data_IF_210563096693
#
_entry.id   IF_210563096693
#
_cell.length_a   1.000
_cell.length_b   1.000
_cell.length_c   1.000
_cell.angle_alpha   90.00
_cell.angle_beta   90.00
_cell.angle_gamma   90.00
#
_symmetry.space_group_name_H-M   'P 1'
#
loop_
_entity.id
_entity.type
_entity.pdbx_description
1 polymer ?
#
# COMPACT_ATOMS: atom_id res chain seq x y z
N UNK A 1 18.22 -17.99 19.78
CA UNK A 1 18.56 -16.51 19.20
C UNK A 1 17.49 -15.12 19.69
N UNK A 2 17.69 -14.18 20.31
CA UNK A 2 17.15 -13.36 20.79
C UNK A 2 16.29 -12.26 19.77
N UNK A 3 14.94 -13.15 20.05
CA UNK A 3 13.93 -11.93 19.34
C UNK A 3 13.18 -11.11 20.59
N UNK A 4 13.98 -10.11 20.34
CA UNK A 4 12.87 -9.09 20.98
C UNK A 4 13.89 -7.44 21.02
N UNK A 5 14.05 -6.43 20.45
CA UNK A 5 13.63 -5.22 20.73
C UNK A 5 14.14 -4.35 19.30
N UNK A 6 13.14 -3.27 19.34
CA UNK A 6 12.72 -2.21 18.58
C UNK A 6 12.53 -1.96 17.41
N UNK A 7 10.97 -2.51 16.71
CA UNK A 7 10.12 -2.07 16.36
C UNK A 7 8.68 -1.29 16.75
N UNK A 8 8.81 -1.95 17.94
CA UNK A 8 7.93 -1.69 18.79
C UNK A 8 7.53 -0.20 20.01
N UNK A 9 8.89 -0.25 20.32
CA UNK A 9 8.79 1.34 20.66
C UNK A 9 8.46 2.49 20.37
N UNK A 10 8.63 2.49 18.88
CA UNK A 10 8.70 4.15 17.92
C UNK A 10 7.21 4.29 17.06
N UNK A 11 6.58 3.04 17.15
CA UNK A 11 5.50 2.81 16.49
C UNK A 11 4.42 3.30 17.52
N UNK A 12 4.60 3.29 18.88
CA UNK A 12 3.60 3.20 19.91
C UNK A 12 3.27 4.55 20.69
N UNK A 13 5.15 5.40 20.32
CA UNK A 13 4.71 6.94 20.82
C UNK A 13 4.21 7.96 19.76
N UNK A 14 4.65 7.36 18.32
CA UNK A 14 4.46 8.43 17.40
C UNK A 14 3.10 7.91 16.96
N UNK A 15 2.35 6.86 17.41
CA UNK A 15 0.98 6.60 16.89
C UNK A 15 0.07 7.36 17.76
N UNK A 16 0.36 7.42 19.28
CA UNK A 16 -0.30 8.09 20.30
C UNK A 16 -0.03 9.55 19.83
N UNK A 17 1.03 10.03 19.44
CA UNK A 17 0.76 11.54 19.54
C UNK A 17 0.39 11.99 18.02
N UNK A 18 -0.08 10.59 17.21
CA UNK A 18 -1.02 10.95 15.40
C UNK A 18 -2.18 11.16 16.20
N UNK A 19 -2.98 9.98 16.60
CA UNK A 19 -4.34 9.92 17.53
C UNK A 19 -4.73 11.01 18.32
N UNK A 20 -3.28 11.82 18.91
CA UNK A 20 -3.54 12.57 20.38
C UNK A 20 -3.95 13.97 19.31
N UNK A 21 -3.10 14.32 18.44
CA UNK A 21 -3.05 15.63 17.20
C UNK A 21 -4.11 15.57 16.47
N UNK A 22 -5.32 14.43 16.34
CA UNK A 22 -6.12 14.18 15.72
C UNK A 22 -7.21 14.13 16.39
N UNK A 23 -7.58 14.55 18.01
CA UNK A 23 -8.29 14.37 18.64
C UNK A 23 -8.13 15.69 19.35
N UNK A 24 -7.27 16.51 19.28
CA UNK A 24 -7.63 17.84 19.37
C UNK A 24 -7.68 18.31 18.65
N UNK A 25 -7.05 18.27 16.95
CA UNK A 25 -8.06 18.96 15.48
C UNK A 25 -9.78 18.78 16.12
N UNK A 26 -10.00 17.74 15.62
CA UNK A 26 -11.39 17.75 15.50
C UNK A 26 -12.32 18.19 17.08
N UNK A 27 -11.62 18.61 18.18
CA UNK A 27 -12.22 19.07 18.96
C UNK A 27 -12.09 20.54 18.60
N UNK A 28 -11.04 21.21 18.62
CA UNK A 28 -11.06 22.62 17.56
C UNK A 28 -12.37 22.86 16.62
N UNK A 29 -12.08 21.90 15.26
CA UNK A 29 -13.04 21.85 14.56
C UNK A 29 -14.73 21.63 14.81
N UNK A 30 -14.83 20.79 16.14
CA UNK A 30 -16.82 20.92 16.56
C UNK A 30 -16.69 22.11 16.91
N UNK A 31 -16.04 23.05 18.01
CA UNK A 31 -16.19 23.89 18.64
C UNK A 31 -16.51 25.04 17.34
N UNK A 32 -15.33 25.34 16.52
CA UNK A 32 -15.76 26.11 15.39
C UNK A 32 -17.15 26.24 14.78
N UNK A 33 -17.49 24.62 14.71
CA UNK A 33 -18.80 24.97 13.67
C UNK A 33 -19.83 25.03 14.81
N UNK A 34 -19.61 24.64 15.77
CA UNK A 34 -20.90 25.40 16.76
C UNK A 34 -20.93 26.20 16.90
N UNK A 35 -19.76 27.25 17.00
CA UNK A 35 -19.87 28.91 17.45
C UNK A 35 -20.23 29.55 15.82
N UNK A 36 -20.21 29.19 14.95
CA UNK A 36 -20.42 29.77 13.76
C UNK A 36 -22.10 29.39 13.45
N UNK A 37 -22.60 28.38 14.07
CA UNK A 37 -24.26 27.88 14.17
C UNK A 37 -24.91 28.89 15.10
N UNK A 38 -23.76 29.21 16.16
CA UNK A 38 -24.76 29.77 17.30
C UNK A 38 -25.28 31.38 16.53
N UNK A 39 -23.72 31.92 16.24
CA UNK A 39 -23.34 33.33 15.31
C UNK A 39 -24.75 33.50 14.73
N UNK A 40 -25.14 32.50 13.87
CA UNK A 40 -26.59 32.14 12.44
C UNK A 40 -27.54 32.21 13.33
N UNK A 41 -27.25 32.00 14.20
CA UNK A 41 -29.01 32.16 14.84
C UNK A 41 -29.03 33.38 15.68
N UNK A 42 -28.44 34.17 16.24
CA UNK A 42 -28.35 34.88 16.84
C UNK A 42 -28.71 36.25 15.46
N UNK A 43 -28.00 35.87 14.14
CA UNK A 43 -28.00 37.14 12.78
C UNK A 43 -29.31 36.76 12.45
N UNK A 44 -30.30 35.61 12.49
CA UNK A 44 -31.26 35.27 12.10
C UNK A 44 -31.08 34.55 10.62
N UNK A 45 -29.48 34.30 9.76
CA UNK A 45 -29.21 33.85 8.86
C UNK A 45 -28.23 32.63 8.56
N UNK A 46 -27.98 32.04 7.40
CA UNK A 46 -26.79 31.32 7.99
C UNK A 46 -25.14 31.70 7.15
N UNK A 47 -24.67 31.85 8.01
CA UNK A 47 -23.08 32.16 7.99
C UNK A 47 -22.52 31.07 7.40
N UNK A 48 -22.92 29.88 7.14
CA UNK A 48 -22.41 28.94 6.33
C UNK A 48 -22.55 29.83 4.47
N UNK A 49 -22.04 30.52 3.90
CA UNK A 49 -21.89 30.94 3.12
C UNK A 49 -20.73 30.81 2.51
N UNK A 50 -20.92 30.56 0.78
CA UNK A 50 -20.14 30.74 0.08
C UNK A 50 -18.85 31.59 -0.15
N UNK A 51 -19.17 32.93 0.79
CA UNK A 51 -18.29 34.14 0.74
C UNK A 51 -17.58 34.26 2.46
N UNK A 52 -18.43 33.83 3.08
CA UNK A 52 -17.23 33.33 4.55
C UNK A 52 -16.72 32.41 4.23
N UNK A 53 -17.23 31.27 3.99
CA UNK A 53 -16.64 29.91 3.51
C UNK A 53 -16.17 30.26 2.39
N UNK A 54 -14.57 30.14 1.89
CA UNK A 54 -14.55 29.58 0.88
C UNK A 54 -15.24 28.73 0.51
N UNK A 55 -15.42 27.95 -0.85
CA UNK A 55 -16.03 27.02 -1.33
C UNK A 55 -15.13 26.20 -1.04
N UNK A 56 -15.06 25.10 -0.29
CA UNK A 56 -14.33 24.55 1.11
C UNK A 56 -14.20 23.31 0.36
N UNK A 57 -13.01 22.09 0.62
CA UNK A 57 -13.26 20.88 -0.14
C UNK A 57 -14.70 20.17 0.44
N UNK A 58 -15.52 20.56 1.07
CA UNK A 58 -16.97 20.35 1.76
C UNK A 58 -17.96 20.76 0.63
N UNK A 59 -18.09 21.84 0.28
CA UNK A 59 -18.98 22.98 -0.29
C UNK A 59 -19.90 23.65 0.66
N UNK A 60 -20.81 23.89 0.27
CA UNK A 60 -21.81 24.63 1.00
C UNK A 60 -22.65 23.39 2.13
N UNK A 61 -22.79 23.29 3.09
CA UNK A 61 -23.66 22.27 4.06
C UNK A 61 -24.54 22.22 4.17
N UNK A 62 -25.38 20.98 4.26
CA UNK A 62 -26.77 21.08 4.27
C UNK A 62 -27.51 20.82 5.37
N UNK A 63 -26.30 20.92 6.74
CA UNK A 63 -26.74 20.64 7.88
C UNK A 63 -25.08 20.60 8.78
N UNK A 64 -25.74 21.00 10.01
CA UNK A 64 -24.18 21.58 11.27
C UNK A 64 -23.89 19.77 11.27
N UNK A 65 -24.78 18.88 11.15
CA UNK A 65 -24.22 17.94 11.87
C UNK A 65 -23.62 16.88 9.89
N UNK A 66 -24.04 17.62 8.96
CA UNK A 66 -23.40 16.86 8.12
C UNK A 66 -21.81 17.54 7.97
N UNK A 67 -21.88 18.79 8.26
CA UNK A 67 -20.49 19.26 8.29
C UNK A 67 -19.51 18.51 9.40
N UNK A 68 -19.68 18.55 10.19
CA UNK A 68 -19.42 17.80 11.53
C UNK A 68 -18.70 16.21 10.62
N UNK A 69 -19.48 15.67 10.42
CA UNK A 69 -19.12 14.44 10.01
C UNK A 69 -17.85 14.11 8.53
N UNK A 70 -18.39 15.37 7.70
CA UNK A 70 -17.60 15.70 6.51
C UNK A 70 -16.21 15.95 7.25
N UNK A 71 -15.94 17.11 7.99
CA UNK A 71 -14.53 17.20 8.34
C UNK A 71 -14.14 16.18 9.26
N UNK A 72 -14.78 15.46 10.13
CA UNK A 72 -14.22 14.20 10.73
C UNK A 72 -13.54 13.53 9.77
N UNK A 73 -14.15 12.91 8.67
CA UNK A 73 -13.71 12.15 7.34
C UNK A 73 -12.58 12.73 6.91
N UNK A 74 -12.59 13.85 6.56
CA UNK A 74 -11.11 14.48 5.91
C UNK A 74 -10.13 14.56 6.84
N UNK A 75 -10.26 14.79 8.53
CA UNK A 75 -9.43 14.87 9.64
C UNK A 75 -8.65 13.17 10.05
N UNK A 76 -9.70 12.37 9.42
CA UNK A 76 -9.47 11.13 9.89
C UNK A 76 -8.39 10.54 8.66
N UNK A 77 -9.12 10.93 7.36
CA UNK A 77 -8.18 10.48 6.01
C UNK A 77 -7.03 10.85 6.33
N UNK A 78 -6.81 12.01 6.77
CA UNK A 78 -5.26 13.03 6.70
C UNK A 78 -4.33 12.02 8.13
N UNK A 79 -4.54 11.73 9.00
CA UNK A 79 -3.96 10.73 10.05
C UNK A 79 -3.99 9.79 9.52
N UNK A 80 -4.79 8.90 8.94
CA UNK A 80 -4.54 7.66 8.23
C UNK A 80 -3.52 7.86 7.33
N UNK A 81 -3.54 8.89 6.21
CA UNK A 81 -2.19 8.91 4.87
C UNK A 81 -0.69 9.27 5.80
N UNK A 82 -0.66 10.37 7.08
CA UNK A 82 0.65 10.56 8.10
C UNK A 82 0.94 9.74 8.59
N UNK A 83 -0.30 8.30 9.03
CA UNK A 83 0.44 7.42 9.57
C UNK A 83 1.03 5.65 8.97
N UNK A 84 0.62 6.45 7.56
CA UNK A 84 1.12 5.28 6.73
C UNK A 84 2.39 5.69 5.91
N UNK A 85 2.51 7.22 5.74
CA UNK A 85 3.77 7.72 5.54
C UNK A 85 4.72 7.58 6.14
N UNK A 86 4.76 7.71 7.65
CA UNK A 86 5.27 7.74 8.99
C UNK A 86 5.98 6.87 8.81
N UNK A 87 5.10 5.10 9.51
CA UNK A 87 5.06 4.09 9.66
C UNK A 87 6.11 2.93 8.82
N UNK A 88 5.12 3.10 7.48
CA UNK A 88 5.05 2.32 6.83
C UNK A 88 4.75 0.78 6.85
N UNK A 89 3.50 0.95 7.78
CA UNK A 89 2.40 -0.27 8.11
C UNK A 89 1.82 -0.94 7.10
N UNK A 90 1.88 -0.26 5.66
CA UNK A 90 0.91 -0.60 4.84
C UNK A 90 1.70 -1.64 3.99
N UNK A 91 2.79 -2.02 3.85
CA UNK A 91 3.76 -3.13 3.18
C UNK A 91 3.55 -4.50 4.03
N UNK A 92 2.58 -4.46 5.06
CA UNK A 92 2.18 -5.81 5.52
C UNK A 92 1.21 -6.12 4.53
N UNK A 93 0.01 -5.13 3.64
CA UNK A 93 -0.54 -5.39 3.09
C UNK A 93 -0.24 -6.00 2.00
N UNK A 94 -1.05 -6.52 1.09
CA UNK A 94 -1.16 -6.93 -0.51
C UNK A 94 -1.86 -6.02 -1.11
N UNK A 95 -1.65 -6.11 -2.46
CA UNK A 95 -2.45 -4.86 -3.19
C UNK A 95 -3.85 -4.95 -3.02
N UNK A 96 -4.26 -6.00 -2.90
CA UNK A 96 -5.78 -6.14 -3.02
C UNK A 96 -6.44 -5.41 -1.35
N UNK A 97 -5.46 -5.64 -0.37
CA UNK A 97 -6.12 -5.08 0.89
C UNK A 97 -5.72 -3.77 0.99
N UNK A 98 -4.76 -2.99 0.26
CA UNK A 98 -4.07 -1.75 0.05
C UNK A 98 -4.90 -1.31 -0.84
N UNK A 99 -5.73 -1.29 -1.71
CA UNK A 99 -6.66 -1.04 -2.91
C UNK A 99 -8.01 -0.84 -1.62
N UNK A 100 -8.26 -2.16 -0.93
CA UNK A 100 -9.51 -1.93 -0.21
C UNK A 100 -9.38 -0.72 0.91
N UNK A 101 -8.76 -0.41 1.82
CA UNK A 101 -8.26 0.27 2.50
C UNK A 101 -8.52 1.76 1.92
N UNK A 102 -7.40 1.96 0.58
CA UNK A 102 -8.07 3.06 -0.11
C UNK A 102 -8.60 3.61 -0.44
N UNK A 103 -9.94 2.80 -0.41
CA UNK A 103 -10.93 2.95 -0.96
C UNK A 103 -12.11 3.20 0.30
N UNK A 104 -11.95 2.50 1.14
CA UNK A 104 -12.01 3.02 2.65
C UNK A 104 -12.02 4.47 2.77
N UNK A 105 -10.61 4.61 2.73
CA UNK A 105 -10.70 6.06 2.93
C UNK A 105 -10.90 7.39 2.32
N UNK A 106 -11.39 6.92 0.84
CA UNK A 106 -11.55 7.94 -0.27
C UNK A 106 -13.58 8.04 0.31
N UNK A 107 -14.23 6.54 0.68
CA UNK A 107 -15.73 6.99 0.56
C UNK A 107 -16.54 6.98 2.35
N UNK A 108 -15.69 6.48 3.08
CA UNK A 108 -16.14 6.01 4.32
C UNK A 108 -15.10 6.07 5.21
N UNK A 109 -13.96 7.09 5.91
CA UNK A 109 -12.56 6.43 6.50
C UNK A 109 -12.95 6.05 7.70
N UNK A 110 -12.19 4.85 8.44
CA UNK A 110 -12.12 4.78 9.87
C UNK A 110 -11.85 5.81 10.77
N UNK A 111 -12.67 5.78 11.84
CA UNK A 111 -12.10 6.36 12.88
C UNK A 111 -10.68 6.27 13.40
N UNK A 112 -9.82 7.72 13.14
CA UNK A 112 -8.80 7.36 13.55
C UNK A 112 -8.37 7.66 15.31
N UNK A 113 -9.11 6.87 16.02
CA UNK A 113 -8.86 6.86 16.93
C UNK A 113 -7.70 6.13 17.61
N UNK A 114 -7.17 6.52 18.40
CA UNK A 114 -5.81 5.41 19.42
C UNK A 114 -5.87 3.80 19.57
N UNK A 115 -7.32 3.57 19.73
CA UNK A 115 -7.59 2.03 20.10
C UNK A 115 -7.99 1.51 18.57
N UNK A 116 -8.68 2.25 17.81
CA UNK A 116 -8.76 1.48 16.40
C UNK A 116 -7.44 1.88 15.35
N UNK A 117 -6.38 2.68 15.41
CA UNK A 117 -5.10 2.42 15.32
C UNK A 117 -4.61 1.39 15.46
N UNK A 118 -3.83 1.38 16.48
CA UNK A 118 -3.15 -0.12 17.40
C UNK A 118 -3.90 -1.46 17.13
N UNK A 119 -5.49 -1.47 17.27
CA UNK A 119 -5.88 -2.30 16.59
C UNK A 119 -6.00 -2.53 15.41
N UNK A 120 -6.02 -2.00 14.32
CA UNK A 120 -5.30 -2.06 12.91
C UNK A 120 -3.88 -2.54 12.50
N UNK A 121 -3.07 -1.67 13.33
CA UNK A 121 -1.78 -1.89 13.54
C UNK A 121 -1.15 -3.33 14.16
N UNK A 122 -2.07 -4.23 14.87
CA UNK A 122 -1.87 -5.23 15.04
C UNK A 122 -2.19 -6.11 14.15
N UNK A 123 -3.41 -6.02 13.63
CA UNK A 123 -4.05 -6.72 13.11
C UNK A 123 -2.90 -7.27 11.51
N UNK A 124 -2.38 -5.88 11.27
CA UNK A 124 -1.61 -5.86 10.08
C UNK A 124 -0.17 -6.82 9.97
N UNK A 125 0.20 -6.79 11.25
CA UNK A 125 1.49 -7.58 11.60
C UNK A 125 0.93 -9.53 12.53
N UNK A 126 0.00 -9.15 12.41
CA UNK A 126 -0.35 -10.73 13.37
C UNK A 126 -0.93 -11.65 11.93
N UNK A 127 -1.56 -11.06 10.99
CA UNK A 127 -1.78 -11.53 9.74
C UNK A 127 -0.99 -11.22 8.30
N UNK A 128 0.03 -10.59 8.68
CA UNK A 128 1.08 -10.54 7.67
C UNK A 128 1.50 -11.29 6.57
N UNK A 129 2.23 -12.98 7.49
CA UNK A 129 2.19 -13.82 7.11
C UNK A 129 1.45 -14.54 5.86
N UNK A 130 0.29 -14.37 6.33
CA UNK A 130 -1.29 -15.24 5.61
C UNK A 130 -1.42 -13.79 4.09
N UNK A 131 -1.29 -12.76 4.67
CA UNK A 131 -1.44 -11.63 3.48
C UNK A 131 -0.43 -11.63 2.49
N UNK A 132 0.58 -11.74 2.93
CA UNK A 132 1.75 -12.21 2.07
C UNK A 132 1.97 -13.01 1.29
N UNK A 133 1.34 -14.66 1.73
CA UNK A 133 1.20 -15.41 1.49
C UNK A 133 0.20 -15.38 0.16
N UNK A 134 -1.03 -14.92 0.41
CA UNK A 134 -1.72 -14.60 -0.71
C UNK A 134 -1.52 -13.52 -1.59
N UNK A 135 -0.67 -12.72 -1.37
CA UNK A 135 -0.36 -11.61 -2.75
C UNK A 135 0.50 -12.59 -3.60
N UNK A 136 1.51 -13.40 -2.65
CA UNK A 136 2.59 -14.12 -3.80
C UNK A 136 2.04 -15.17 -4.48
N UNK A 137 0.56 -16.04 -4.22
CA UNK A 137 0.18 -16.67 -5.23
C UNK A 137 -0.90 -16.19 -6.05
N UNK A 138 -1.07 -15.09 -5.39
CA UNK A 138 -2.21 -14.00 -6.51
C UNK A 138 -1.14 -14.10 -7.66
N UNK A 139 0.35 -13.14 -7.79
CA UNK A 139 0.84 -12.69 -8.48
C UNK A 139 1.47 -13.81 -9.36
N UNK A 140 1.53 -15.33 -8.95
CA UNK A 140 2.13 -16.42 -9.45
C UNK A 140 1.02 -16.66 -10.54
N UNK A 141 -0.31 -16.72 -10.33
CA UNK A 141 -1.40 -17.12 -10.64
C UNK A 141 -1.61 -16.36 -12.05
N UNK A 142 -1.35 -14.77 -11.98
CA UNK A 142 -1.36 -13.70 -13.11
C UNK A 142 -0.20 -13.69 -13.78
N UNK A 143 0.77 -14.56 -13.87
CA UNK A 143 1.92 -14.49 -14.95
C UNK A 143 1.47 -15.11 -16.19
N UNK A 144 1.59 -14.84 -17.39
CA UNK A 144 1.73 -15.31 -18.40
C UNK A 144 2.20 -16.50 -19.02
N UNK A 145 1.38 -17.31 -19.03
CA UNK A 145 1.37 -18.62 -18.95
C UNK A 145 1.77 -19.17 -20.15
N UNK A 146 2.39 -18.59 -21.33
CA UNK A 146 2.96 -18.73 -22.58
C UNK A 146 4.56 -18.87 -22.22
N UNK A 147 5.09 -18.32 -21.49
CA UNK A 147 6.35 -18.65 -21.10
C UNK A 147 6.44 -19.81 -20.35
N UNK A 148 7.50 -20.48 -20.21
CA UNK A 148 7.71 -22.21 -19.72
C UNK A 148 7.51 -21.82 -18.32
N UNK A 149 8.17 -21.06 -17.85
CA UNK A 149 9.22 -20.63 -16.74
C UNK A 149 7.43 -20.14 -15.36
N UNK A 150 6.59 -19.71 -16.40
CA UNK A 150 5.54 -18.90 -15.62
C UNK A 150 4.65 -20.04 -15.70
N UNK A 151 4.58 -21.47 -16.36
CA UNK A 151 3.56 -22.56 -16.37
C UNK A 151 3.34 -23.55 -15.39
N UNK A 152 4.84 -23.47 -14.39
CA UNK A 152 5.09 -23.63 -13.19
C UNK A 152 3.89 -23.44 -12.00
N UNK A 153 2.94 -24.84 -11.72
CA UNK A 153 2.13 -24.02 -10.71
C UNK A 153 2.70 -24.62 -9.79
N UNK A 154 2.13 -23.65 -8.87
CA UNK A 154 2.60 -23.33 -6.99
C UNK A 154 3.96 -23.83 -6.50
N UNK A 155 5.05 -23.68 -6.83
CA UNK A 155 6.22 -23.73 -6.79
C UNK A 155 7.20 -22.43 -7.32
N UNK A 156 7.79 -21.61 -6.60
CA UNK A 156 8.79 -20.40 -7.07
C UNK A 156 9.25 -20.86 -7.83
N UNK A 157 9.70 -20.64 -9.24
CA UNK A 157 10.36 -20.93 -10.55
C UNK A 157 12.06 -19.98 -10.21
N UNK A 158 12.68 -20.87 -10.60
CA UNK A 158 14.20 -20.00 -10.74
C UNK A 158 14.09 -18.98 -11.26
N UNK A 159 12.96 -18.59 -12.32
CA UNK A 159 13.15 -17.36 -13.17
C UNK A 159 11.55 -17.11 -13.47
N UNK A 160 11.45 -15.31 -13.25
CA UNK A 160 9.78 -15.50 -13.51
C UNK A 160 9.75 -14.40 -14.70
N UNK A 161 8.23 -13.97 -15.49
CA UNK A 161 8.70 -13.46 -16.59
C UNK A 161 7.39 -12.31 -16.47
N UNK A 162 7.71 -11.04 -16.34
CA UNK A 162 6.56 -9.95 -16.29
C UNK A 162 6.51 -9.37 -17.69
N UNK A 163 5.47 -9.45 -18.35
CA UNK A 163 4.92 -9.12 -19.77
C UNK A 163 5.09 -7.97 -20.28
N UNK A 164 5.54 -6.66 -20.56
CA UNK A 164 4.67 -4.95 -20.85
C UNK A 164 4.87 -4.81 -19.90
N UNK A 165 5.88 -4.65 -19.09
CA UNK A 165 6.36 -3.78 -17.86
C UNK A 165 6.49 -2.41 -18.45
N UNK A 166 7.26 -1.98 -19.07
CA UNK A 166 7.18 -1.02 -20.21
C UNK A 166 6.31 -0.82 -21.64
N UNK A 167 6.09 0.04 -22.06
CA UNK A 167 5.46 0.07 -23.55
C UNK A 167 7.04 -0.47 -24.74
N UNK A 168 6.90 -1.10 -25.68
CA UNK A 168 8.22 -0.98 -26.81
C UNK A 168 8.00 0.40 -27.46
N UNK A 169 9.20 0.34 -27.75
CA UNK A 169 9.93 1.59 -28.56
C UNK A 169 9.04 1.89 -29.50
N UNK A 170 8.03 0.89 -30.21
CA UNK A 170 7.98 1.06 -31.65
C UNK A 170 6.71 0.92 -31.69
N UNK A 171 5.85 1.12 -30.39
CA UNK A 171 3.98 1.21 -30.57
C UNK A 171 3.86 1.81 -29.48
N UNK A 172 2.88 3.13 -30.23
CA UNK A 172 2.14 3.72 -29.99
C UNK A 172 1.10 3.05 -29.04
N UNK A 173 1.05 2.97 -27.78
CA UNK A 173 0.35 2.97 -26.21
C UNK A 173 -0.79 1.89 -26.23
N UNK A 174 -0.68 0.75 -27.01
CA UNK A 174 -1.65 -0.04 -27.24
C UNK A 174 -1.30 -1.47 -27.37
N UNK A 175 -0.94 -2.17 -26.38
CA UNK A 175 -1.12 -3.52 -26.43
C UNK A 175 -0.22 -4.18 -24.91
N UNK A 176 -0.70 -4.58 -24.12
CA UNK A 176 -0.88 -5.37 -22.74
C UNK A 176 -0.03 -4.44 -21.75
N UNK A 177 0.44 -3.18 -21.60
CA UNK A 177 0.39 -2.28 -20.31
C UNK A 177 -1.04 -2.19 -19.66
N UNK A 178 -0.79 -3.23 -18.71
CA UNK A 178 -2.06 -3.14 -17.49
C UNK A 178 -1.14 -2.41 -15.96
N UNK A 179 -1.77 -1.46 -15.53
CA UNK A 179 -1.53 -0.78 -14.45
C UNK A 179 -1.02 -1.85 -13.49
N UNK A 180 -1.76 -3.13 -13.50
CA UNK A 180 -1.87 -4.19 -12.43
C UNK A 180 -0.46 -4.92 -12.65
N UNK A 181 0.52 -5.08 -13.66
CA UNK A 181 1.69 -5.05 -13.88
C UNK A 181 2.51 -4.72 -13.29
N UNK A 182 2.24 -3.56 -12.81
CA UNK A 182 3.18 -2.55 -12.07
C UNK A 182 2.94 -2.91 -10.43
N UNK A 183 1.55 -3.20 -9.88
CA UNK A 183 1.24 -3.55 -8.60
C UNK A 183 1.53 -4.88 -8.15
N UNK A 184 2.11 -5.77 -9.70
CA UNK A 184 2.70 -6.95 -9.07
C UNK A 184 4.21 -7.34 -8.90
N UNK A 185 4.74 -6.01 -9.78
CA UNK A 185 6.58 -5.61 -9.43
C UNK A 185 6.12 -4.94 -8.24
N UNK A 186 5.80 -4.32 -7.24
CA UNK A 186 6.02 -3.79 -6.52
C UNK A 186 5.58 -4.52 -5.27
N UNK A 187 4.64 -5.23 -5.57
CA UNK A 187 4.31 -6.54 -4.36
C UNK A 187 5.77 -7.49 -4.24
N UNK A 188 6.12 -8.35 -5.49
CA UNK A 188 6.84 -8.73 -5.63
C UNK A 188 7.94 -8.25 -4.98
N UNK A 189 8.64 -7.31 -5.50
CA UNK A 189 9.74 -5.92 -4.08
C UNK A 189 9.61 -6.37 -3.09
N UNK A 190 8.45 -6.14 -2.45
CA UNK A 190 7.72 -5.47 -1.08
C UNK A 190 7.86 -7.14 -0.28
N UNK A 191 7.50 -8.31 -1.63
CA UNK A 191 7.25 -9.88 -0.66
C UNK A 191 9.07 -10.08 -0.27
N UNK A 192 10.04 -9.59 -1.48
CA UNK A 192 11.23 -10.32 -1.27
C UNK A 192 11.99 -9.00 -0.26
N UNK A 193 11.69 -7.84 0.12
CA UNK A 193 12.09 -7.39 1.11
C UNK A 193 11.85 -7.98 2.19
N UNK A 194 10.68 -8.40 3.08
CA UNK A 194 10.00 -8.71 3.97
C UNK A 194 11.04 -10.39 3.90
N UNK A 195 10.37 -10.94 3.06
CA UNK A 195 11.75 -12.03 3.53
C UNK A 195 12.83 -12.20 3.37
N UNK A 196 13.62 -11.36 3.01
CA UNK A 196 15.05 -10.79 3.55
C UNK A 196 15.14 -10.13 4.89
N UNK A 197 13.87 -9.55 5.56
CA UNK A 197 14.12 -8.48 6.44
C UNK A 197 14.89 -7.34 6.35
N UNK A 198 14.45 -6.64 5.22
CA UNK A 198 14.72 -5.69 4.69
C UNK A 198 13.90 -4.50 4.63
N UNK A 199 14.39 -3.07 4.58
CA UNK A 199 13.17 -2.06 4.25
C UNK A 199 12.57 -2.07 3.11
N UNK A 200 11.35 -1.96 2.64
CA UNK A 200 10.95 -2.06 1.44
C UNK A 200 11.23 -0.78 1.23
N UNK A 201 11.84 -0.19 -0.31
CA UNK A 201 11.74 0.88 -0.86
C UNK A 201 10.53 1.71 -1.04
N UNK A 202 10.45 3.25 -0.37
CA UNK A 202 8.92 3.96 -0.73
C UNK A 202 8.92 4.01 -2.44
N UNK A 203 7.61 4.10 -3.19
CA UNK A 203 7.10 4.06 -4.01
C UNK A 203 7.63 5.81 -4.65
N UNK A 204 8.25 6.02 -5.93
CA UNK A 204 8.87 7.16 -6.50
C UNK A 204 10.37 7.60 -5.82
N UNK A 205 10.80 6.86 -5.00
CA UNK A 205 11.95 6.67 -4.17
C UNK A 205 13.49 7.29 -5.17
N UNK A 206 13.20 6.44 -6.24
CA UNK A 206 14.08 6.12 -6.98
C UNK A 206 14.69 5.23 -6.84
N UNK A 207 14.57 4.53 -5.53
CA UNK A 207 15.33 3.01 -5.35
C UNK A 207 14.49 2.09 -5.55
N UNK A 208 12.77 2.12 -5.51
CA UNK A 208 12.24 0.69 -5.61
C UNK A 208 12.67 0.08 -7.03
N UNK A 209 13.03 -1.46 -7.28
CA UNK A 209 12.47 -1.98 -8.42
C UNK A 209 11.75 -1.38 -9.68
N UNK A 210 11.15 -0.67 -9.85
CA UNK A 210 9.95 0.16 -10.85
C UNK A 210 11.20 0.92 -11.59
N UNK A 211 11.55 2.01 -10.41
CA UNK A 211 12.08 3.42 -10.77
C UNK A 211 13.47 2.96 -11.09
N UNK A 212 14.23 2.05 -10.85
CA UNK A 212 15.54 1.29 -11.32
C UNK A 212 15.24 0.85 -12.19
N UNK A 213 14.52 0.22 -13.11
CA UNK A 213 14.19 -0.38 -14.11
C UNK A 213 13.53 0.96 -15.18
N UNK A 214 12.62 1.96 -14.49
CA UNK A 214 12.49 3.04 -15.55
C UNK A 214 13.81 3.99 -15.58
N UNK A 215 14.69 4.45 -15.10
CA UNK A 215 15.91 4.90 -15.26
C UNK A 215 16.87 4.48 -16.32
N UNK A 216 16.53 2.99 -16.01
CA UNK A 216 17.30 2.44 -16.95
C UNK A 216 16.55 2.03 -18.53
N UNK A 217 15.45 2.15 -18.26
CA UNK A 217 14.19 2.06 -19.84
C UNK A 217 14.62 3.16 -19.75
N UNK A 218 15.19 4.78 -19.93
CA UNK A 218 15.46 5.29 -20.33
C UNK A 218 16.38 5.67 -20.71
N UNK A 219 17.75 5.49 -19.79
CA UNK A 219 19.38 5.37 -20.44
C UNK A 219 19.74 4.42 -21.40
N UNK A 220 19.46 3.24 -21.25
CA UNK A 220 20.05 2.29 -21.77
C UNK A 220 19.31 1.12 -22.65
N UNK A 221 17.64 1.78 -22.62
CA UNK A 221 16.48 0.48 -22.95
C UNK A 221 16.57 -0.38 -22.17
N UNK A 222 17.50 -1.15 -22.47
CA UNK A 222 17.62 -2.92 -21.60
C UNK A 222 18.80 -2.67 -20.87
N UNK A 223 18.80 -3.80 -20.19
CA UNK A 223 20.19 -4.28 -19.22
C UNK A 223 19.42 -5.02 -17.76
N UNK A 224 20.40 -5.39 -17.17
CA UNK A 224 20.73 -5.83 -15.86
C UNK A 224 20.57 -4.91 -14.68
N UNK A 225 19.47 -5.41 -13.54
CA UNK A 225 19.79 -4.61 -12.29
C UNK A 225 19.95 -5.69 -11.76
N UNK A 226 21.20 -5.70 -10.95
CA UNK A 226 21.10 -6.42 -9.60
C UNK A 226 20.94 -6.25 -8.11
N UNK A 227 20.61 -6.86 -7.18
CA UNK A 227 19.92 -6.40 -6.36
C UNK A 227 21.01 -7.33 -5.27
N UNK A 228 21.38 -6.63 -3.86
CA UNK A 228 22.19 -7.19 -2.91
C UNK A 228 21.37 -8.06 -2.36
N UNK A 229 19.70 -8.52 -2.26
CA UNK A 229 19.17 -9.19 -1.73
C UNK A 229 19.29 -10.61 -1.90
N UNK A 230 19.62 -10.82 -3.84
CA UNK A 230 19.90 -12.23 -3.77
C UNK A 230 18.74 -12.34 -5.21
N UNK A 231 18.20 -10.79 -5.50
CA UNK A 231 17.13 -11.31 -6.93
C UNK A 231 18.06 -10.31 -7.80
N UNK A 232 17.98 -10.71 -9.20
CA UNK A 232 18.26 -9.95 -10.36
C UNK A 232 17.05 -9.69 -11.79
N UNK A 233 17.36 -8.69 -12.07
CA UNK A 233 15.93 -8.32 -13.23
C UNK A 233 16.93 -7.90 -14.53
N UNK A 234 15.72 -8.22 -15.09
CA UNK A 234 16.59 -8.22 -16.27
C UNK A 234 15.20 -7.44 -17.42
N UNK A 235 15.30 -6.19 -18.10
CA UNK A 235 14.97 -5.12 -18.71
C UNK A 235 15.24 -5.84 -20.33
N UNK A 236 14.35 -6.17 -21.05
CA UNK A 236 14.54 -6.34 -22.70
C UNK A 236 13.89 -5.03 -23.33
N UNK A 237 14.48 -5.40 -24.41
CA UNK A 237 14.30 -3.91 -25.48
C UNK A 237 12.49 -4.29 -25.45
N UNK A 238 11.70 -5.17 -25.70
CA UNK A 238 10.19 -5.35 -25.88
C UNK A 238 9.43 -4.85 -24.76
N UNK A 239 9.98 -4.48 -23.73
CA UNK A 239 9.52 -3.92 -22.43
C UNK A 239 9.34 -5.33 -21.56
N UNK A 240 9.65 -6.21 -21.51
CA UNK A 240 9.37 -7.36 -20.83
C UNK A 240 10.34 -7.21 -19.13
N UNK A 241 10.36 -7.62 -18.25
CA UNK A 241 11.42 -7.96 -17.26
C UNK A 241 11.33 -9.27 -16.64
N UNK A 242 12.15 -9.69 -17.02
CA UNK A 242 12.50 -11.29 -16.03
C UNK A 242 13.51 -11.17 -14.67
N UNK A 243 13.07 -11.68 -13.93
CA UNK A 243 13.55 -11.66 -12.55
C UNK A 243 13.92 -12.92 -12.24
N UNK A 244 14.85 -13.50 -11.62
CA UNK A 244 16.18 -14.07 -11.44
C UNK A 244 15.77 -14.39 -9.71
N UNK A 245 15.41 -15.58 -9.17
CA UNK A 245 16.19 -15.52 -7.64
C UNK A 245 17.40 -16.51 -7.75
N UNK A 246 18.39 -15.87 -7.27
CA UNK A 246 19.69 -16.47 -7.27
C UNK A 246 20.13 -16.93 -5.88
N UNK A 247 19.58 -16.47 -4.85
CA UNK A 247 19.77 -16.68 -3.50
C UNK A 247 18.45 -18.03 -2.90
N UNK A 248 19.41 -19.25 -2.28
CA UNK A 248 18.81 -20.16 -1.78
C UNK A 248 17.65 -19.98 -1.16
N UNK A 249 18.44 -19.32 0.32
CA UNK A 249 17.22 -18.73 0.72
C UNK A 249 15.96 -18.20 0.93
N UNK A 250 16.54 -16.87 0.11
CA UNK A 250 15.36 -16.22 -0.55
C UNK A 250 14.38 -17.35 -1.26
N UNK A 251 14.71 -18.13 -1.73
CA UNK A 251 13.85 -19.28 -2.91
C UNK A 251 12.91 -19.85 -1.81
N UNK A 252 13.57 -20.54 -0.60
CA UNK A 252 13.13 -21.03 0.33
C UNK A 252 11.51 -20.23 0.71
N UNK A 253 11.81 -19.38 1.28
CA UNK A 253 10.99 -18.55 1.95
C UNK A 253 9.77 -18.01 1.10
N UNK A 254 10.38 -17.91 -0.46
CA UNK A 254 9.13 -17.74 -1.69
C UNK A 254 8.07 -19.30 -1.33
N UNK A 255 8.90 -19.96 -1.45
CA UNK A 255 8.29 -21.57 -1.21
C UNK A 255 7.33 -21.36 -0.14
N UNK A 256 7.86 -21.54 1.17
CA UNK A 256 7.01 -21.42 2.33
C UNK A 256 5.82 -20.45 2.55
N UNK A 257 5.95 -19.22 1.81
CA UNK A 257 4.69 -18.75 1.38
C UNK A 257 3.71 -19.19 0.88
N UNK A 258 4.12 -19.99 -0.57
CA UNK A 258 3.21 -21.00 -1.33
C UNK A 258 2.33 -21.89 -0.10
N UNK A 259 3.38 -22.67 0.75
CA UNK A 259 3.22 -23.60 1.56
C UNK A 259 1.94 -22.82 3.08
N UNK A 260 2.15 -22.18 3.17
CA UNK A 260 1.27 -21.08 4.20
C UNK A 260 0.34 -20.80 3.43
N UNK A 261 -0.15 -20.49 2.07
CA UNK A 261 -1.11 -20.28 1.54
C UNK A 261 -2.32 -21.98 1.19
N UNK A 262 -1.73 -22.86 1.12
CA UNK A 262 -2.33 -23.81 0.61
C UNK A 262 -2.82 -24.88 2.26
N UNK A 263 -1.98 -24.20 3.31
CA UNK A 263 -2.01 -24.88 4.87
C UNK A 263 -3.24 -23.97 5.02
N UNK A 264 -3.55 -22.90 4.69
CA UNK A 264 -4.97 -22.38 4.59
C UNK A 264 -5.88 -22.56 4.49
N UNK A 265 -6.40 -23.06 3.10
CA UNK A 265 -7.07 -24.19 2.35
C UNK A 265 -7.43 -25.15 2.54
N UNK A 266 -6.67 -25.73 3.48
CA UNK A 266 -7.10 -27.29 3.77
C UNK A 266 -8.21 -27.08 5.26
N UNK A 267 -9.46 -27.92 4.91
CA UNK A 267 -10.64 -27.58 5.76
C UNK A 267 -9.80 -28.60 7.16
N UNK A 268 -10.28 -28.01 8.23
CA UNK A 268 -9.90 -28.40 9.33
C UNK A 268 -10.16 -30.16 9.39
N UNK A 269 -9.21 -30.46 9.92
CA UNK A 269 -10.04 -32.05 9.99
C UNK A 269 -10.72 -32.13 11.08
N UNK A 270 -12.13 -32.48 10.45
CA UNK A 270 -13.34 -32.95 11.22
C UNK A 270 -13.07 -34.20 11.74
#
# INVERSE_FOLDING_TARGET
MSMNSQPELKLSTRTEQLASSRDAAMQKFLDGMTLIAEASAICGFSLFNSKIMAPNAFGLPASLAASIEEGRQQIDRKTWNNLFEETGIDRFWNHNQRAEFRESLRNAPPIASLTVIRSTLRQAVAMRSITLAEGFVDLLCQLDRRYKTNAQQFVMPKKLVLRGIFPDSNMMRYNGFSQDNLFYLNDFENIVCICSNAATPPVGSGMNMYDRLAVLRKTDFTGDITDPKGWKCRLFENGNVHISVECESLHNALNDLISIYFANQIPAKG
#
